data_IF_312615967494
#
_entry.id   IF_312615967494
#
_cell.length_a   1.000
_cell.length_b   1.000
_cell.length_c   1.000
_cell.angle_alpha   90.00
_cell.angle_beta   90.00
_cell.angle_gamma   90.00
#
_symmetry.space_group_name_H-M   'P 1'
#
loop_
_entity.id
_entity.type
_entity.pdbx_description
1 polymer ?
#
# COMPACT_ATOMS: atom_id res chain seq x y z
N UNK A 1 22.10 -30.37 -0.05
CA UNK A 1 21.00 -29.72 -0.26
C UNK A 1 20.29 -30.33 -1.83
N UNK A 2 19.12 -31.13 -1.89
CA UNK A 2 18.91 -32.25 -3.05
C UNK A 2 18.75 -30.85 -4.11
N UNK A 3 19.27 -30.50 -5.67
CA UNK A 3 18.34 -29.67 -6.42
C UNK A 3 16.62 -29.25 -6.00
N UNK A 4 16.10 -29.72 -6.12
CA UNK A 4 14.50 -29.88 -5.30
C UNK A 4 14.30 -28.94 -4.73
N UNK A 5 14.62 -28.94 -3.36
CA UNK A 5 14.92 -28.74 -1.93
C UNK A 5 15.52 -27.52 -2.29
N UNK A 6 16.78 -27.25 -3.21
CA UNK A 6 17.06 -25.50 -3.26
C UNK A 6 16.41 -24.86 -3.97
N UNK A 7 15.49 -25.06 -5.16
CA UNK A 7 14.44 -24.67 -6.04
C UNK A 7 13.21 -24.53 -5.20
N UNK A 8 12.78 -25.11 -4.68
CA UNK A 8 11.35 -24.62 -2.89
C UNK A 8 11.81 -23.88 -2.14
N UNK A 9 13.07 -23.74 -1.58
CA UNK A 9 13.92 -23.02 -0.54
C UNK A 9 13.66 -21.71 -1.81
N UNK A 10 14.58 -21.54 -2.95
CA UNK A 10 14.29 -20.17 -3.97
C UNK A 10 12.93 -19.82 -4.06
N UNK A 11 12.43 -20.82 -4.55
CA UNK A 11 10.83 -20.13 -4.71
C UNK A 11 9.74 -19.48 -3.29
N UNK A 12 10.49 -19.81 -2.14
CA UNK A 12 9.55 -19.09 -1.01
C UNK A 12 10.46 -18.17 -0.97
N UNK A 13 11.86 -17.92 -1.11
CA UNK A 13 12.52 -16.77 -0.35
C UNK A 13 11.92 -15.57 -1.75
N UNK A 14 11.18 -15.88 -2.59
CA UNK A 14 10.80 -14.85 -3.32
C UNK A 14 9.66 -14.19 -3.18
N UNK A 15 8.94 -14.55 -1.46
CA UNK A 15 8.18 -13.89 -0.78
C UNK A 15 6.64 -14.03 -1.50
N UNK A 16 6.34 -14.30 -2.27
CA UNK A 16 5.12 -14.39 -2.90
C UNK A 16 4.22 -14.57 -2.39
N UNK A 17 2.85 -13.84 -2.14
CA UNK A 17 1.81 -14.19 -0.91
C UNK A 17 1.15 -15.14 -1.24
N UNK A 18 0.91 -16.02 0.02
CA UNK A 18 -0.10 -16.77 0.15
C UNK A 18 0.50 -17.90 -0.85
N UNK A 19 1.56 -18.15 -0.88
CA UNK A 19 1.99 -19.43 -1.30
C UNK A 19 2.85 -20.60 0.20
N UNK A 20 2.75 -21.35 0.23
CA UNK A 20 2.79 -22.46 0.92
C UNK A 20 3.65 -23.50 0.47
N UNK A 21 4.69 -24.42 1.28
CA UNK A 21 5.26 -25.85 1.35
C UNK A 21 4.27 -26.34 1.79
N UNK A 22 3.78 -27.52 1.01
CA UNK A 22 3.15 -28.93 1.61
C UNK A 22 4.05 -29.91 1.62
N UNK A 23 4.86 -30.12 0.58
CA UNK A 23 6.31 -31.05 0.89
C UNK A 23 7.20 -30.25 0.04
N UNK A 24 8.00 -31.27 0.00
CA UNK A 24 9.70 -31.25 -1.09
C UNK A 24 9.69 -30.40 -1.84
N UNK A 25 8.52 -31.20 -3.05
CA UNK A 25 8.24 -30.85 -4.29
C UNK A 25 7.13 -30.44 -4.77
N UNK A 26 5.91 -29.91 -3.79
CA UNK A 26 4.62 -29.64 -3.90
C UNK A 26 4.69 -28.17 -3.53
N UNK A 27 4.32 -26.93 -3.83
CA UNK A 27 4.29 -25.61 -3.03
C UNK A 27 2.16 -25.58 -3.29
N UNK A 28 1.25 -25.14 -2.82
CA UNK A 28 0.56 -24.00 -3.02
C UNK A 28 -0.07 -22.68 -3.12
N UNK A 29 -0.38 -21.86 -3.68
CA UNK A 29 -1.06 -20.44 -4.02
C UNK A 29 -2.15 -20.45 -4.06
N UNK A 30 -2.29 -19.79 -2.79
CA UNK A 30 -4.13 -19.26 -2.64
C UNK A 30 -3.97 -18.02 -3.48
N UNK A 31 -5.34 -18.05 -4.82
CA UNK A 31 -5.39 -17.04 -5.32
C UNK A 31 -6.94 -16.09 -4.43
N UNK A 32 -7.69 -17.13 -4.65
CA UNK A 32 -9.06 -16.30 -3.89
C UNK A 32 -9.75 -17.85 -3.30
N UNK A 33 -11.21 -17.39 -3.28
CA UNK A 33 -11.70 -18.39 -2.03
C UNK A 33 -11.83 -19.57 -2.82
N UNK A 34 -11.90 -19.80 -4.10
CA UNK A 34 -12.89 -21.25 -5.24
C UNK A 34 -11.24 -21.52 -5.66
N UNK A 35 -10.13 -20.86 -5.59
CA UNK A 35 -8.95 -21.17 -6.89
C UNK A 35 -7.72 -21.06 -5.89
N UNK A 36 -7.08 -21.92 -6.01
CA UNK A 36 -5.56 -22.06 -5.90
C UNK A 36 -4.52 -22.93 -6.82
N UNK A 37 -3.15 -22.65 -6.62
CA UNK A 37 -2.38 -23.00 -7.93
C UNK A 37 -1.33 -24.22 -7.38
N UNK A 38 -1.41 -25.50 -7.54
CA UNK A 38 -0.29 -26.01 -7.48
C UNK A 38 0.82 -26.12 -8.26
N UNK A 39 2.22 -25.65 -7.60
CA UNK A 39 3.39 -25.49 -8.11
C UNK A 39 4.17 -26.96 -7.57
N UNK A 40 4.28 -28.07 -8.90
CA UNK A 40 5.02 -29.01 -8.39
C UNK A 40 6.81 -28.83 -9.00
N UNK A 41 7.69 -29.04 -8.20
CA UNK A 41 8.95 -28.65 -8.58
C UNK A 41 9.91 -30.19 -9.17
N UNK A 42 9.67 -30.45 -10.41
CA UNK A 42 10.30 -31.72 -10.62
C UNK A 42 12.10 -31.71 -11.15
N UNK A 43 12.84 -32.68 -11.08
CA UNK A 43 14.13 -32.23 -11.79
C UNK A 43 14.72 -31.69 -12.88
N UNK A 44 13.30 -31.71 -13.93
CA UNK A 44 14.12 -31.09 -15.19
C UNK A 44 12.54 -30.02 -15.81
N UNK A 45 11.46 -30.13 -14.43
CA UNK A 45 10.15 -28.93 -15.05
C UNK A 45 9.47 -28.85 -13.57
N UNK A 46 8.75 -27.88 -13.98
CA UNK A 46 7.95 -26.65 -13.15
C UNK A 46 6.49 -27.20 -13.56
N UNK A 47 5.94 -27.99 -13.04
CA UNK A 47 4.80 -27.91 -13.45
C UNK A 47 3.46 -27.46 -12.88
N UNK A 48 2.28 -26.07 -13.22
CA UNK A 48 1.83 -25.45 -12.81
C UNK A 48 0.07 -26.09 -13.04
N UNK A 49 -0.21 -26.25 -12.27
CA UNK A 49 -1.86 -27.08 -11.76
C UNK A 49 -2.81 -26.22 -11.17
N UNK A 50 -3.75 -25.60 -11.99
CA UNK A 50 -4.49 -24.64 -11.52
C UNK A 50 -5.52 -25.73 -10.55
N UNK A 51 -6.26 -25.25 -9.20
CA UNK A 51 -7.70 -26.20 -8.66
C UNK A 51 -8.51 -25.41 -8.38
N UNK A 52 -9.33 -25.98 -8.47
CA UNK A 52 -11.23 -25.78 -7.66
C UNK A 52 -11.76 -26.54 -7.35
N UNK A 53 -12.70 -26.47 -5.80
CA UNK A 53 -13.63 -27.66 -5.73
C UNK A 53 -12.86 -28.81 -5.54
N UNK A 54 -11.80 -29.13 -5.58
CA UNK A 54 -11.04 -30.58 -4.85
C UNK A 54 -10.71 -30.95 -6.50
N UNK A 55 -10.96 -30.29 -7.94
CA UNK A 55 -10.37 -30.76 -9.01
C UNK A 55 -9.77 -30.16 -9.75
N UNK A 56 -8.63 -30.64 -10.26
CA UNK A 56 -7.34 -30.04 -11.24
C UNK A 56 -7.12 -30.13 -12.29
N UNK A 57 -6.85 -28.83 -12.82
CA UNK A 57 -6.80 -28.54 -14.24
C UNK A 57 -5.65 -27.99 -14.57
N UNK A 58 -5.59 -28.51 -15.94
CA UNK A 58 -4.13 -28.03 -16.91
C UNK A 58 -4.35 -26.54 -17.54
N UNK A 59 -3.86 -25.09 -17.40
CA UNK A 59 -3.86 -23.83 -17.36
C UNK A 59 -4.14 -23.84 -18.67
N UNK A 60 -2.77 -24.92 -19.66
CA UNK A 60 -2.52 -24.79 -20.89
C UNK A 60 -3.70 -25.54 -21.94
N UNK A 61 -4.37 -25.78 -21.13
CA UNK A 61 -5.40 -27.17 -22.23
C UNK A 61 -6.83 -27.49 -22.18
N UNK A 62 -7.32 -26.84 -20.94
CA UNK A 62 -8.42 -27.13 -20.11
C UNK A 62 -9.37 -25.80 -20.19
N UNK A 63 -10.17 -26.02 -20.90
CA UNK A 63 -11.61 -25.07 -21.06
C UNK A 63 -12.13 -24.82 -19.75
N UNK A 64 -12.17 -24.01 -19.02
CA UNK A 64 -13.08 -23.31 -17.62
C UNK A 64 -11.79 -22.78 -16.60
N UNK A 65 -10.44 -22.58 -16.78
CA UNK A 65 -9.59 -22.11 -15.64
C UNK A 65 -9.67 -20.20 -16.02
N UNK A 66 -10.02 -19.71 -15.11
CA UNK A 66 -10.19 -18.14 -14.98
C UNK A 66 -8.91 -17.65 -15.14
N UNK A 67 -9.24 -16.33 -16.34
CA UNK A 67 -8.26 -15.88 -16.93
C UNK A 67 -7.20 -14.91 -16.19
N UNK A 68 -7.90 -14.60 -15.12
CA UNK A 68 -6.71 -14.22 -13.79
C UNK A 68 -5.82 -15.12 -13.36
N UNK A 69 -6.92 -16.32 -12.94
CA UNK A 69 -5.69 -17.34 -12.38
C UNK A 69 -4.61 -17.99 -13.68
N UNK A 70 -5.00 -17.77 -15.01
CA UNK A 70 -4.18 -17.70 -16.23
C UNK A 70 -2.89 -16.83 -16.21
N UNK A 71 -3.75 -15.67 -16.19
CA UNK A 71 -2.32 -14.31 -15.89
C UNK A 71 -1.49 -14.90 -14.99
N UNK A 72 -1.85 -15.43 -13.80
CA UNK A 72 -0.79 -15.59 -12.89
C UNK A 72 0.41 -16.90 -12.78
N UNK A 73 -0.59 -18.16 -13.80
CA UNK A 73 0.64 -19.27 -13.80
C UNK A 73 1.46 -18.56 -14.99
N UNK A 74 1.05 -17.57 -15.90
CA UNK A 74 1.83 -17.58 -16.90
C UNK A 74 2.66 -16.36 -16.17
N UNK A 75 2.44 -15.28 -15.43
CA UNK A 75 3.62 -14.74 -14.59
C UNK A 75 4.62 -15.35 -13.89
N UNK A 76 4.11 -16.93 -13.02
CA UNK A 76 5.51 -17.36 -12.32
C UNK A 76 5.98 -18.08 -13.65
N UNK A 77 5.19 -18.50 -14.61
CA UNK A 77 6.27 -19.35 -15.61
C UNK A 77 6.74 -18.91 -15.94
N UNK A 78 6.82 -17.15 -16.38
CA UNK A 78 7.71 -16.43 -17.43
C UNK A 78 8.78 -16.09 -16.33
N UNK A 79 8.74 -15.39 -15.37
CA UNK A 79 9.45 -14.55 -14.30
C UNK A 79 10.22 -15.82 -13.63
N UNK A 80 9.58 -16.84 -13.24
CA UNK A 80 10.50 -17.42 -12.00
C UNK A 80 11.04 -18.74 -12.61
N UNK A 81 10.64 -19.33 -13.32
CA UNK A 81 11.20 -20.80 -14.49
C UNK A 81 12.43 -20.66 -15.00
N UNK A 82 12.66 -19.82 -15.42
CA UNK A 82 13.81 -19.61 -16.04
C UNK A 82 15.07 -19.94 -14.93
N UNK A 83 14.90 -18.90 -14.03
CA UNK A 83 15.90 -18.68 -12.69
C UNK A 83 16.24 -20.25 -12.33
N UNK A 84 14.66 -20.65 -11.78
CA UNK A 84 14.47 -21.80 -11.18
C UNK A 84 15.16 -23.00 -11.64
N UNK A 85 15.29 -23.31 -12.83
CA UNK A 85 15.70 -24.40 -13.87
C UNK A 85 17.37 -24.08 -13.66
N UNK A 86 17.42 -22.85 -13.67
CA UNK A 86 19.04 -22.07 -13.95
C UNK A 86 19.98 -22.84 -13.09
N UNK A 87 19.01 -22.77 -11.43
CA UNK A 87 20.08 -23.60 -10.11
C UNK A 87 20.64 -25.42 -10.14
N UNK A 88 20.29 -25.65 -11.40
CA UNK A 88 20.80 -27.10 -11.97
C UNK A 88 22.05 -26.80 -12.31
N UNK A 89 22.20 -26.15 -13.77
CA UNK A 89 23.37 -25.81 -14.07
C UNK A 89 24.78 -25.04 -13.71
N UNK A 90 24.35 -24.69 -12.60
CA UNK A 90 25.13 -24.32 -11.65
C UNK A 90 26.01 -25.64 -10.65
N UNK A 91 25.33 -26.73 -10.38
CA UNK A 91 25.90 -27.16 -9.62
C UNK A 91 26.94 -28.58 -10.61
N UNK A 92 26.62 -28.64 -12.07
CA UNK A 92 27.03 -29.04 -12.75
C UNK A 92 28.64 -28.51 -13.05
N UNK A 93 29.09 -27.35 -12.52
CA UNK A 93 29.97 -26.46 -13.10
C UNK A 93 31.14 -27.02 -11.84
N UNK A 94 30.54 -27.12 -10.44
CA UNK A 94 31.43 -26.45 -9.44
C UNK A 94 31.53 -27.94 -9.31
N UNK A 95 31.32 -29.36 -9.94
CA UNK A 95 31.84 -30.39 -9.82
C UNK A 95 33.22 -30.81 -10.38
N UNK A 96 32.90 -29.70 -11.38
CA UNK A 96 34.64 -29.78 -12.05
C UNK A 96 35.35 -28.80 -11.87
N UNK A 97 35.48 -28.45 -10.53
CA UNK A 97 36.13 -27.34 -10.31
C UNK A 97 36.47 -27.18 -8.91
N UNK A 98 36.82 -28.39 -8.23
CA UNK A 98 37.72 -28.60 -6.82
C UNK A 98 39.44 -28.41 -6.91
N UNK A 99 39.57 -27.21 -7.09
CA UNK A 99 40.96 -26.83 -7.24
C UNK A 99 41.32 -25.75 -7.37
N UNK A 100 41.05 -24.43 -6.90
CA UNK A 100 41.37 -23.10 -6.08
C UNK A 100 40.97 -22.10 -5.70
N UNK A 101 41.79 -21.25 -4.24
CA UNK A 101 41.15 -20.37 -3.03
C UNK A 101 40.63 -19.51 -3.74
N UNK A 102 40.05 -18.84 -4.35
CA UNK A 102 39.35 -17.53 -4.44
C UNK A 102 38.24 -16.72 -3.65
N UNK A 103 38.25 -15.84 -3.12
CA UNK A 103 37.03 -14.78 -2.45
C UNK A 103 35.88 -14.91 -2.50
N UNK A 104 35.26 -14.77 -1.70
CA UNK A 104 33.89 -14.89 -0.97
C UNK A 104 33.35 -13.90 -2.26
N UNK A 105 32.13 -14.95 -3.55
CA UNK A 105 31.42 -14.26 -4.68
C UNK A 105 30.06 -14.15 -3.84
N UNK A 106 29.34 -12.85 -4.70
CA UNK A 106 28.08 -12.54 -4.11
C UNK A 106 26.91 -13.05 -4.39
N UNK A 107 25.98 -13.54 -3.75
CA UNK A 107 24.52 -14.06 -3.05
C UNK A 107 24.47 -14.01 -4.65
N UNK A 108 23.54 -15.07 -5.70
CA UNK A 108 23.39 -15.35 -6.67
C UNK A 108 21.68 -14.70 -6.94
N UNK A 109 21.55 -14.88 -5.71
CA UNK A 109 19.77 -14.18 -5.08
C UNK A 109 20.23 -12.47 -5.38
N UNK A 110 20.71 -11.78 -5.23
CA UNK A 110 20.73 -10.47 -6.17
C UNK A 110 20.87 -10.12 -7.42
N UNK A 111 20.76 -11.11 -8.34
CA UNK A 111 20.92 -11.04 -9.96
C UNK A 111 19.48 -11.45 -10.04
N UNK A 112 18.61 -12.18 -8.97
CA UNK A 112 16.91 -11.92 -9.33
C UNK A 112 16.54 -10.66 -8.96
N UNK A 113 16.63 -9.54 -8.37
CA UNK A 113 16.11 -8.52 -8.30
C UNK A 113 16.36 -7.41 -9.10
N UNK A 114 17.16 -7.78 -10.07
CA UNK A 114 17.25 -6.23 -10.87
C UNK A 114 17.15 -6.51 -12.43
N UNK A 115 15.90 -7.16 -12.69
CA UNK A 115 15.61 -7.09 -14.31
C UNK A 115 14.62 -6.35 -14.41
N UNK A 116 15.30 -4.82 -14.96
CA UNK A 116 14.23 -3.86 -16.08
C UNK A 116 14.81 -4.22 -17.39
N UNK A 117 12.99 -4.32 -18.08
CA UNK A 117 13.33 -4.31 -19.24
C UNK A 117 12.08 -3.67 -19.96
N UNK A 118 12.74 -2.29 -20.55
CA UNK A 118 11.28 -2.03 -21.61
C UNK A 118 10.89 -2.24 -22.88
N UNK A 119 9.82 -1.97 -23.40
CA UNK A 119 9.24 -2.68 -24.39
C UNK A 119 8.73 -1.45 -25.43
N UNK A 120 9.28 -1.44 -26.88
CA UNK A 120 8.46 -0.97 -27.53
C UNK A 120 7.79 -1.69 -28.47
N UNK A 121 6.34 -1.37 -28.69
CA UNK A 121 5.62 -2.05 -29.66
C UNK A 121 5.43 -2.05 -31.23
N UNK A 122 5.42 -3.17 -31.93
CA UNK A 122 5.22 -3.33 -33.60
C UNK A 122 4.22 -4.06 -33.37
N UNK A 123 3.09 -3.45 -34.20
CA UNK A 123 1.82 -3.82 -34.19
C UNK A 123 1.90 -4.92 -35.70
N UNK A 124 1.45 -6.20 -35.90
CA UNK A 124 0.55 -6.46 -37.15
C UNK A 124 -0.37 -7.15 -37.13
N UNK A 125 -1.18 -6.79 -38.43
CA UNK A 125 -2.62 -7.26 -39.09
C UNK A 125 -3.09 -8.41 -38.75
N UNK A 126 -4.14 -9.02 -38.32
CA UNK A 126 -4.90 -10.46 -38.36
C UNK A 126 -6.02 -9.88 -39.83
N UNK A 127 -5.70 -11.58 -40.73
CA UNK A 127 -6.66 -11.19 -41.85
C UNK A 127 -7.92 -12.21 -41.39
N UNK A 128 -9.11 -12.07 -42.37
CA UNK A 128 -9.90 -12.39 -42.17
C UNK A 128 -10.04 -13.94 -42.69
N UNK A 129 -11.01 -15.11 -41.77
CA UNK A 129 -10.75 -16.26 -42.87
C UNK A 129 -12.05 -16.46 -43.53
N UNK A 130 -11.61 -17.46 -44.81
CA UNK A 130 -12.43 -17.70 -46.16
C UNK A 130 -13.87 -18.59 -45.78
N UNK A 131 -14.35 -18.48 -47.06
CA UNK A 131 -15.92 -18.78 -47.89
C UNK A 131 -15.91 -20.17 -47.15
N UNK A 132 -16.84 -20.90 -47.05
CA UNK A 132 -17.31 -22.32 -46.81
C UNK A 132 -18.43 -22.41 -48.40
N UNK A 133 -18.31 -23.46 -48.70
CA UNK A 133 -19.35 -24.18 -49.98
C UNK A 133 -20.88 -24.54 -49.33
N UNK A 134 -21.53 -24.29 -50.20
CA UNK A 134 -22.96 -24.91 -50.04
C UNK A 134 -23.09 -26.33 -50.27
N UNK A 135 -23.11 -27.42 -49.18
CA UNK A 135 -23.77 -28.73 -49.25
C UNK A 135 -25.48 -28.36 -49.68
N UNK A 136 -25.85 -29.10 -50.91
CA UNK A 136 -26.67 -29.54 -51.68
C UNK A 136 -27.41 -30.79 -51.35
N UNK A 137 -28.42 -31.07 -50.32
CA UNK A 137 -28.69 -32.44 -50.09
C UNK A 137 -30.02 -32.48 -50.92
N UNK A 138 -30.92 -33.40 -51.52
CA UNK A 138 -31.94 -33.45 -52.25
C UNK A 138 -32.09 -35.14 -52.20
N UNK A 139 -33.01 -35.37 -51.30
CA UNK A 139 -33.68 -36.90 -50.98
C UNK A 139 -35.27 -36.71 -51.13
N UNK A 140 -36.04 -37.58 -51.70
CA UNK A 140 -37.60 -37.62 -51.76
C UNK A 140 -37.89 -37.52 -50.55
N UNK A 141 -38.96 -36.95 -49.71
CA UNK A 141 -39.59 -36.94 -48.67
C UNK A 141 -40.56 -38.22 -48.77
N UNK A 142 -40.11 -39.19 -48.28
CA UNK A 142 -41.52 -39.95 -47.98
C UNK A 142 -42.32 -39.97 -46.68
N UNK A 143 -43.71 -39.70 -47.29
CA UNK A 143 -44.84 -39.37 -45.81
C UNK A 143 -45.22 -40.67 -44.63
N UNK A 144 -44.59 -40.57 -43.65
CA UNK A 144 -45.09 -41.74 -42.86
C UNK A 144 -46.52 -41.55 -42.34
N UNK A 145 -47.11 -43.06 -42.78
CA UNK A 145 -47.95 -43.01 -42.17
C UNK A 145 -48.36 -42.75 -40.59
N UNK A 146 -49.28 -41.69 -40.34
CA UNK A 146 -49.28 -41.65 -38.60
C UNK A 146 -49.60 -42.85 -37.99
N UNK A 147 -48.80 -43.47 -37.14
CA UNK A 147 -49.50 -44.35 -36.02
C UNK A 147 -50.58 -43.55 -35.08
N UNK A 148 -51.40 -44.20 -34.27
CA UNK A 148 -52.21 -43.65 -33.12
C UNK A 148 -51.57 -43.78 -32.12
N UNK A 149 -51.21 -43.16 -31.46
CA UNK A 149 -50.09 -43.19 -30.25
C UNK A 149 -51.21 -44.05 -28.96
N UNK A 150 -50.52 -44.21 -28.32
CA UNK A 150 -51.17 -44.85 -26.58
C UNK A 150 -50.93 -43.31 -25.83
N UNK A 151 -52.55 -43.49 -25.17
CA UNK A 151 -52.07 -42.89 -23.94
C UNK A 151 -51.30 -42.14 -23.20
N UNK A 152 -50.70 -43.25 -22.90
CA UNK A 152 -49.46 -43.36 -21.91
C UNK A 152 -48.22 -42.57 -22.82
N UNK A 153 -48.06 -43.09 -24.13
CA UNK A 153 -47.18 -42.09 -25.02
C UNK A 153 -47.70 -40.72 -25.35
N UNK A 154 -48.66 -40.26 -25.22
CA UNK A 154 -49.13 -38.88 -25.32
C UNK A 154 -48.77 -37.99 -23.64
N UNK A 155 -48.89 -39.03 -22.68
CA UNK A 155 -48.46 -38.83 -22.14
C UNK A 155 -46.53 -38.16 -21.46
N UNK A 156 -46.13 -38.88 -21.72
CA UNK A 156 -44.46 -38.85 -21.91
C UNK A 156 -44.41 -38.09 -22.85
N UNK A 157 -45.24 -37.89 -23.82
CA UNK A 157 -44.25 -36.22 -25.22
C UNK A 157 -45.41 -35.53 -24.64
N UNK A 158 -45.80 -35.09 -23.65
CA UNK A 158 -46.55 -33.66 -23.59
C UNK A 158 -45.58 -33.62 -21.83
N UNK A 159 -45.35 -34.53 -21.12
CA UNK A 159 -43.79 -33.94 -20.19
C UNK A 159 -42.47 -33.64 -20.72
N UNK A 160 -42.10 -34.36 -22.04
CA UNK A 160 -40.66 -33.87 -22.94
C UNK A 160 -41.00 -32.53 -23.50
N UNK A 161 -42.46 -32.01 -23.69
CA UNK A 161 -42.53 -30.79 -24.46
C UNK A 161 -42.18 -29.52 -23.01
N UNK A 162 -42.75 -30.18 -21.93
CA UNK A 162 -42.94 -28.99 -20.74
C UNK A 162 -41.29 -28.86 -20.35
N UNK A 163 -40.40 -29.99 -20.36
CA UNK A 163 -39.24 -30.19 -19.76
C UNK A 163 -38.43 -29.39 -20.81
N UNK A 164 -38.68 -29.53 -22.07
CA UNK A 164 -37.97 -28.55 -23.16
C UNK A 164 -38.57 -26.54 -23.03
N UNK A 165 -39.82 -26.55 -22.63
CA UNK A 165 -40.35 -25.27 -22.45
C UNK A 165 -39.41 -24.80 -21.30
N UNK A 166 -39.32 -25.71 -20.37
CA UNK A 166 -38.78 -25.26 -19.00
C UNK A 166 -37.00 -25.08 -19.30
N UNK A 167 -36.40 -25.80 -20.41
CA UNK A 167 -35.02 -25.52 -20.41
C UNK A 167 -34.87 -24.44 -21.60
N UNK A 168 -35.82 -24.03 -22.35
CA UNK A 168 -35.78 -22.79 -23.41
C UNK A 168 -35.87 -21.48 -22.59
N UNK A 169 -36.52 -21.61 -21.48
CA UNK A 169 -37.11 -20.54 -20.61
C UNK A 169 -35.64 -20.08 -19.69
N UNK A 170 -35.21 -21.29 -19.27
CA UNK A 170 -33.73 -20.86 -18.38
C UNK A 170 -32.94 -20.38 -19.27
N UNK A 171 -32.78 -21.02 -20.49
CA UNK A 171 -31.38 -20.31 -21.41
C UNK A 171 -32.18 -19.11 -21.85
N UNK A 172 -33.13 -18.75 -22.21
CA UNK A 172 -33.55 -17.23 -22.07
C UNK A 172 -33.26 -16.12 -21.13
N UNK A 173 -33.15 -16.79 -19.85
CA UNK A 173 -33.00 -16.09 -18.76
C UNK A 173 -31.41 -15.92 -18.47
N UNK A 174 -31.12 -16.83 -18.63
CA UNK A 174 -29.01 -16.64 -18.46
C UNK A 174 -28.66 -15.64 -19.61
N UNK A 175 -29.39 -15.82 -20.78
CA UNK A 175 -28.90 -14.80 -22.24
C UNK A 175 -29.17 -13.23 -21.86
N UNK A 176 -30.16 -13.18 -21.05
CA UNK A 176 -30.52 -12.01 -20.61
C UNK A 176 -29.62 -11.10 -19.34
N UNK A 177 -29.24 -12.42 -18.79
CA UNK A 177 -28.43 -11.80 -17.04
C UNK A 177 -27.47 -11.55 -18.13
N UNK A 178 -26.69 -12.38 -19.21
CA UNK A 178 -25.27 -11.72 -19.44
C UNK A 178 -25.23 -10.63 -20.25
N UNK A 179 -26.48 -10.31 -20.84
CA UNK A 179 -26.62 -8.97 -21.80
C UNK A 179 -26.67 -8.30 -20.58
N UNK A 180 -27.28 -8.36 -19.77
CA UNK A 180 -27.17 -6.59 -18.87
C UNK A 180 -26.08 -6.90 -17.90
N UNK A 181 -25.27 -8.09 -17.64
CA UNK A 181 -23.83 -7.64 -17.23
C UNK A 181 -22.91 -7.11 -18.51
N UNK A 182 -23.16 -7.29 -19.59
CA UNK A 182 -22.35 -6.20 -20.51
C UNK A 182 -22.25 -5.19 -20.87
N UNK A 183 -23.98 -4.76 -20.66
CA UNK A 183 -24.78 -3.41 -20.45
C UNK A 183 -24.30 -2.97 -19.61
N UNK A 184 -23.70 -3.22 -18.63
CA UNK A 184 -23.19 -2.77 -17.10
C UNK A 184 -21.96 -2.21 -16.92
N UNK A 185 -21.28 -3.36 -17.45
CA UNK A 185 -19.66 -3.17 -17.84
C UNK A 185 -19.30 -2.01 -18.94
N UNK A 186 -20.29 -2.50 -19.96
CA UNK A 186 -20.02 -0.92 -20.87
C UNK A 186 -20.40 0.32 -20.52
N UNK A 187 -21.14 0.46 -19.40
CA UNK A 187 -21.87 2.18 -18.68
C UNK A 187 -20.59 2.26 -17.50
N UNK A 188 -19.65 1.08 -17.19
CA UNK A 188 -18.61 1.82 -16.32
C UNK A 188 -17.84 1.89 -16.58
N UNK A 189 -17.24 1.18 -17.98
CA UNK A 189 -16.20 1.93 -18.74
C UNK A 189 -16.04 3.01 -19.49
N UNK A 190 -17.55 3.27 -19.68
CA UNK A 190 -17.72 5.27 -20.48
C UNK A 190 -17.83 5.95 -19.00
N UNK A 191 -17.76 5.63 -18.22
CA UNK A 191 -17.75 6.72 -16.27
C UNK A 191 -16.25 6.57 -16.24
N UNK A 192 -15.34 5.78 -16.42
CA UNK A 192 -14.20 5.89 -16.34
C UNK A 192 -13.34 6.31 -17.52
N UNK A 193 -13.69 6.33 -18.62
CA UNK A 193 -13.11 7.23 -19.65
C UNK A 193 -13.87 8.93 -19.56
N UNK A 194 -14.95 9.20 -18.58
CA UNK A 194 -15.22 10.64 -18.92
C UNK A 194 -14.06 11.30 -17.50
N UNK A 195 -14.10 10.11 -16.63
CA UNK A 195 -13.30 10.61 -15.33
C UNK A 195 -11.42 10.87 -15.76
N UNK A 196 -11.06 9.94 -16.96
CA UNK A 196 -10.10 10.20 -17.61
C UNK A 196 -10.05 11.55 -18.03
N UNK A 197 -10.21 11.77 -19.41
CA UNK A 197 -10.93 13.00 -20.28
C UNK A 197 -11.23 14.19 -18.84
N UNK A 198 -11.77 14.52 -18.18
CA UNK A 198 -12.22 15.59 -17.22
C UNK A 198 -10.27 15.71 -16.36
N UNK A 199 -9.62 14.35 -16.25
CA UNK A 199 -8.34 14.66 -15.37
C UNK A 199 -7.57 15.19 -15.97
N UNK A 200 -7.19 14.85 -17.49
CA UNK A 200 -6.43 15.38 -18.73
C UNK A 200 -6.66 17.00 -18.55
N UNK A 201 -8.08 17.14 -18.84
CA UNK A 201 -8.12 18.56 -19.33
C UNK A 201 -7.89 19.44 -18.08
N UNK A 202 -8.17 19.12 -16.81
CA UNK A 202 -7.77 19.69 -15.33
C UNK A 202 -6.04 19.68 -15.56
N UNK A 203 -5.23 18.81 -16.07
CA UNK A 203 -3.51 18.84 -15.91
C UNK A 203 -2.97 20.25 -17.36
N UNK A 204 -4.29 19.98 -18.37
CA UNK A 204 -3.59 20.94 -19.32
C UNK A 204 -4.18 22.31 -19.21
N UNK A 205 -4.61 22.56 -18.31
CA UNK A 205 -5.53 23.99 -17.78
C UNK A 205 -4.46 24.23 -16.72
N UNK A 206 -3.68 23.21 -15.67
CA UNK A 206 -2.91 23.86 -14.82
C UNK A 206 -1.67 24.02 -15.31
N UNK A 207 -1.01 22.91 -16.23
CA UNK A 207 0.10 23.48 -17.12
C UNK A 207 -0.15 24.97 -17.95
N UNK A 208 -1.44 25.80 -18.58
CA UNK A 208 -1.55 26.99 -19.37
C UNK A 208 -1.15 27.69 -18.18
N UNK A 209 -2.00 27.80 -16.86
CA UNK A 209 -1.82 28.47 -15.32
C UNK A 209 -0.08 28.46 -15.45
N UNK A 210 0.21 27.51 -15.49
CA UNK A 210 1.69 27.66 -14.88
C UNK A 210 2.82 28.29 -16.21
N UNK A 211 2.92 27.93 -17.51
CA UNK A 211 3.57 28.82 -18.25
C UNK A 211 3.00 30.18 -18.34
N UNK A 212 2.09 30.68 -18.15
CA UNK A 212 1.54 32.29 -17.98
C UNK A 212 2.06 32.74 -17.13
N UNK A 213 2.44 31.92 -15.71
CA UNK A 213 2.94 32.36 -14.66
C UNK A 213 4.43 32.55 -14.94
N UNK A 214 5.12 31.74 -15.53
CA UNK A 214 6.59 31.80 -16.05
C UNK A 214 7.35 32.79 -17.23
N UNK A 215 6.03 33.73 -17.69
CA UNK A 215 6.24 34.70 -18.56
C UNK A 215 6.21 36.02 -17.64
N UNK A 216 5.69 36.22 -16.20
CA UNK A 216 5.72 37.28 -15.27
C UNK A 216 6.98 37.71 -14.84
N UNK A 217 7.83 36.58 -14.62
CA UNK A 217 8.99 36.51 -13.84
C UNK A 217 10.06 36.94 -14.66
N UNK A 218 10.63 36.73 -15.93
CA UNK A 218 11.67 36.68 -16.52
C UNK A 218 11.66 38.20 -16.14
N UNK A 219 12.10 38.76 -15.77
CA UNK A 219 12.96 40.51 -15.16
C UNK A 219 14.14 39.65 -14.99
N UNK A 220 15.13 40.67 -14.76
CA UNK A 220 16.66 40.00 -14.83
C UNK A 220 17.39 40.34 -13.24
N UNK A 221 17.63 39.14 -12.48
CA UNK A 221 18.14 39.04 -11.00
C UNK A 221 19.84 39.67 -11.12
N UNK A 222 19.45 40.57 -10.53
CA UNK A 222 20.82 41.44 -9.99
C UNK A 222 21.01 41.30 -8.00
N UNK A 223 22.26 40.37 -8.10
CA UNK A 223 22.87 39.97 -7.16
C UNK A 223 22.01 39.44 -5.85
N UNK A 224 22.47 38.32 -5.38
CA UNK A 224 21.99 37.15 -3.94
C UNK A 224 23.57 37.16 -3.83
N UNK A 225 23.83 38.20 -3.01
CA UNK A 225 24.61 37.85 -1.58
C UNK A 225 24.26 36.46 -1.34
N UNK A 226 25.50 35.75 -0.55
CA UNK A 226 25.74 34.64 0.13
C UNK A 226 25.13 35.17 1.52
N UNK A 227 24.19 33.96 2.23
CA UNK A 227 23.61 33.91 3.41
C UNK A 227 24.49 34.10 4.28
N UNK A 228 24.27 34.94 5.26
CA UNK A 228 25.01 35.30 6.41
C UNK A 228 25.20 34.35 7.91
N UNK A 229 26.26 34.18 8.06
CA UNK A 229 26.59 32.68 9.54
C UNK A 229 25.37 33.93 10.59
N UNK A 230 24.16 32.63 11.70
CA UNK A 230 23.52 33.22 12.27
C UNK A 230 23.91 34.21 13.26
N UNK A 231 23.76 35.48 13.37
CA UNK A 231 24.14 36.02 14.75
C UNK A 231 23.27 36.66 15.69
N UNK A 232 23.62 35.83 17.22
CA UNK A 232 22.44 36.02 18.12
C UNK A 232 21.18 36.16 18.01
N UNK A 233 20.28 34.79 18.45
CA UNK A 233 19.35 34.95 19.28
C UNK A 233 18.09 34.09 18.82
N UNK A 234 18.29 33.52 17.52
CA UNK A 234 16.91 32.96 17.22
C UNK A 234 16.84 31.24 18.19
N UNK A 235 15.83 31.29 19.12
CA UNK A 235 15.51 30.63 19.94
C UNK A 235 14.83 29.26 19.02
N UNK A 236 16.03 28.35 18.69
CA UNK A 236 15.50 26.76 18.21
C UNK A 236 14.13 25.84 18.35
N UNK A 237 13.82 25.65 17.78
CA UNK A 237 12.61 25.06 17.00
C UNK A 237 12.30 23.76 18.88
N UNK A 238 13.44 23.20 18.93
CA UNK A 238 13.50 22.04 19.69
C UNK A 238 13.61 22.73 21.36
N UNK A 239 14.10 24.27 21.33
CA UNK A 239 14.19 24.56 22.63
C UNK A 239 13.08 25.34 23.39
N UNK A 240 12.00 25.69 22.06
CA UNK A 240 10.38 26.52 22.56
C UNK A 240 9.71 24.86 22.63
N UNK A 241 9.95 23.51 21.88
CA UNK A 241 9.58 22.45 22.65
C UNK A 241 9.82 21.59 23.65
N UNK A 242 10.81 21.79 24.19
CA UNK A 242 11.88 21.82 25.79
C UNK A 242 11.18 22.65 27.06
N UNK A 243 10.95 23.90 26.85
CA UNK A 243 10.27 24.93 27.50
C UNK A 243 9.28 24.68 27.76
N UNK A 244 8.22 24.08 26.67
CA UNK A 244 6.90 23.55 27.01
C UNK A 244 6.60 22.60 27.89
N UNK A 245 7.11 21.72 27.32
CA UNK A 245 7.00 20.29 28.13
C UNK A 245 8.25 19.34 29.04
N UNK A 246 9.16 20.29 29.49
CA UNK A 246 10.62 19.60 29.78
C UNK A 246 10.62 18.13 29.22
N UNK A 247 11.18 16.68 29.68
CA UNK A 247 11.15 15.61 29.91
C UNK A 247 9.71 14.69 29.72
N UNK A 248 8.72 15.12 29.12
CA UNK A 248 7.32 14.88 29.22
C UNK A 248 7.26 14.89 27.73
N UNK A 249 5.77 14.19 27.69
CA UNK A 249 4.90 13.80 25.98
C UNK A 249 4.46 15.64 25.51
N UNK A 250 4.54 15.61 24.20
CA UNK A 250 3.75 16.60 23.83
C UNK A 250 2.87 16.00 21.97
N UNK A 251 1.79 16.26 22.02
CA UNK A 251 1.32 15.71 20.60
C UNK A 251 0.97 17.06 20.16
N UNK A 252 1.52 16.82 18.78
CA UNK A 252 0.67 17.88 17.45
C UNK A 252 0.28 17.10 16.81
N UNK A 253 -1.33 18.03 16.72
CA UNK A 253 -2.36 17.76 15.55
C UNK A 253 -2.44 18.95 14.64
N UNK A 254 -2.93 18.64 13.76
CA UNK A 254 -3.45 19.11 12.79
C UNK A 254 -3.93 18.68 11.45
N UNK A 255 -4.84 19.27 9.94
CA UNK A 255 -5.04 18.77 9.19
C UNK A 255 -3.82 18.63 8.04
N UNK A 256 -3.82 17.42 7.12
CA UNK A 256 -2.85 17.04 6.24
C UNK A 256 -2.33 18.21 5.67
N UNK A 257 -0.96 18.38 5.80
CA UNK A 257 -0.62 19.03 4.95
C UNK A 257 0.43 20.41 5.88
N UNK A 258 -0.54 20.30 6.69
CA UNK A 258 -0.19 21.38 8.09
C UNK A 258 1.13 21.43 8.45
N UNK A 259 2.09 20.84 8.07
CA UNK A 259 3.49 20.76 8.24
C UNK A 259 3.94 19.77 9.33
N UNK A 260 3.38 19.25 9.94
CA UNK A 260 3.54 18.35 11.02
C UNK A 260 5.00 18.00 11.35
N UNK A 261 5.01 16.87 10.21
CA UNK A 261 6.09 15.78 9.82
C UNK A 261 7.15 17.01 9.69
N UNK A 262 7.34 17.96 9.08
CA UNK A 262 8.33 19.01 9.15
C UNK A 262 8.74 19.67 10.43
N UNK A 263 8.22 20.14 11.11
CA UNK A 263 8.33 20.21 12.11
C UNK A 263 8.85 19.10 13.17
N UNK A 264 8.58 17.74 13.31
CA UNK A 264 9.25 16.82 14.00
C UNK A 264 10.40 16.50 13.14
N UNK A 265 10.47 16.91 12.04
CA UNK A 265 11.90 16.34 11.14
C UNK A 265 13.04 17.87 11.95
N UNK A 266 12.57 18.87 11.83
CA UNK A 266 13.15 20.22 12.03
C UNK A 266 13.29 19.81 13.58
N UNK A 267 12.52 19.74 14.42
CA UNK A 267 13.08 19.08 15.96
C UNK A 267 14.26 18.26 15.69
N UNK A 268 14.05 16.89 15.50
CA UNK A 268 15.55 15.70 15.05
C UNK A 268 16.98 16.40 14.67
N UNK A 269 16.62 16.83 13.75
CA UNK A 269 17.90 17.90 13.50
C UNK A 269 18.35 18.50 14.08
N UNK A 270 17.65 19.69 14.75
CA UNK A 270 17.86 20.15 15.69
C UNK A 270 18.65 19.81 17.40
N UNK A 271 18.17 18.93 17.80
CA UNK A 271 18.87 17.83 18.54
C UNK A 271 20.06 17.17 18.24
N UNK A 272 20.03 16.71 17.03
CA UNK A 272 21.25 16.14 16.97
C UNK A 272 22.35 16.93 16.45
N UNK A 273 22.01 18.42 15.87
CA UNK A 273 22.99 19.67 16.06
C UNK A 273 23.60 19.67 17.74
N UNK A 274 22.71 19.60 18.56
CA UNK A 274 23.07 20.14 20.53
C UNK A 274 23.55 18.94 20.61
N UNK A 275 23.53 17.80 19.65
CA UNK A 275 24.45 16.17 20.82
C UNK A 275 23.32 15.22 21.30
N UNK A 276 22.64 15.84 21.13
CA UNK A 276 21.12 14.77 21.90
C UNK A 276 20.72 13.44 20.74
N UNK A 277 20.95 12.21 21.40
CA UNK A 277 20.17 11.05 20.80
C UNK A 277 18.70 11.19 20.46
N UNK A 278 18.73 10.85 18.99
CA UNK A 278 17.26 10.74 19.07
C UNK A 278 16.53 9.43 17.67
N UNK A 279 15.66 8.95 17.91
CA UNK A 279 14.94 8.23 17.86
C UNK A 279 13.74 8.21 17.23
N UNK A 280 13.44 8.38 15.57
CA UNK A 280 12.76 8.97 14.75
C UNK A 280 11.92 7.62 14.17
N UNK A 281 10.48 7.05 14.88
CA UNK A 281 9.49 5.86 14.04
C UNK A 281 8.41 6.82 13.10
N UNK A 282 8.68 6.03 12.15
CA UNK A 282 7.62 6.32 10.91
C UNK A 282 6.69 5.27 10.36
N UNK A 283 5.61 4.91 11.05
CA UNK A 283 4.66 4.04 10.99
C UNK A 283 4.13 4.24 9.28
N UNK A 284 3.98 5.77 9.36
CA UNK A 284 3.38 6.13 7.74
C UNK A 284 4.13 5.48 6.59
N UNK A 285 5.54 5.43 6.81
CA UNK A 285 6.45 5.60 5.82
C UNK A 285 5.86 7.01 4.75
N UNK A 286 5.52 8.07 4.99
CA UNK A 286 5.55 9.34 3.72
C UNK A 286 6.53 10.42 4.25
N UNK A 287 7.49 10.05 4.80
CA UNK A 287 8.68 10.54 4.68
C UNK A 287 9.74 10.56 3.09
N UNK A 288 10.25 11.74 2.59
CA UNK A 288 10.87 11.81 1.30
C UNK A 288 12.17 11.03 1.64
N UNK A 289 12.52 10.36 0.56
CA UNK A 289 14.20 10.16 0.19
C UNK A 289 15.16 10.81 0.85
N UNK A 290 14.69 12.22 0.15
CA UNK A 290 15.33 13.40 0.45
C UNK A 290 15.77 13.30 1.84
N UNK A 291 14.59 13.73 2.78
CA UNK A 291 14.53 14.19 4.13
C UNK A 291 15.03 12.81 4.99
N UNK A 292 15.01 11.86 4.66
CA UNK A 292 15.45 10.62 5.13
C UNK A 292 16.64 10.55 5.24
N UNK A 293 17.13 10.73 4.43
CA UNK A 293 18.53 11.17 4.03
C UNK A 293 19.56 11.89 5.03
N UNK A 294 18.58 13.03 4.77
CA UNK A 294 19.07 14.60 5.77
C UNK A 294 18.87 14.00 6.99
N UNK A 295 18.07 13.34 7.51
CA UNK A 295 17.88 12.72 8.84
C UNK A 295 18.96 11.54 9.29
N UNK A 296 19.29 10.17 8.14
CA UNK A 296 20.87 9.62 8.52
C UNK A 296 21.68 10.05 8.75
N UNK A 297 21.82 11.51 7.98
CA UNK A 297 23.37 11.65 7.58
C UNK A 297 23.55 13.00 8.91
N UNK A 298 22.78 13.90 9.51
CA UNK A 298 22.50 14.21 10.94
C UNK A 298 22.64 12.91 12.22
N UNK A 299 22.83 11.66 11.83
CA UNK A 299 22.71 10.89 12.71
C UNK A 299 21.55 10.31 14.00
N UNK A 300 20.42 10.78 12.98
CA UNK A 300 19.39 10.32 13.99
C UNK A 300 18.91 8.75 13.61
N UNK A 301 18.49 8.01 14.43
CA UNK A 301 18.34 6.68 14.33
C UNK A 301 16.61 6.80 13.87
N UNK A 302 16.70 6.22 12.17
CA UNK A 302 15.26 6.60 11.73
C UNK A 302 14.75 5.36 11.44
N UNK A 303 13.69 5.21 11.90
CA UNK A 303 13.00 3.41 11.89
C UNK A 303 11.48 3.45 10.94
N UNK A 304 11.75 2.59 9.85
CA UNK A 304 10.58 2.63 9.37
C UNK A 304 9.42 1.55 9.41
N UNK A 305 8.48 1.57 10.46
CA UNK A 305 8.03 0.54 11.20
C UNK A 305 6.92 -0.05 9.78
N UNK A 306 6.85 -1.55 10.22
CA UNK A 306 5.68 -2.32 9.57
C UNK A 306 5.62 -3.23 10.73
N UNK A 307 4.22 -3.60 10.54
CA UNK A 307 3.48 -5.02 11.53
C UNK A 307 4.83 -6.40 10.80
N UNK A 308 4.75 -7.08 11.43
CA UNK A 308 5.45 -8.20 11.17
C UNK A 308 5.08 -9.18 10.43
N UNK A 309 3.85 -9.01 10.08
CA UNK A 309 2.90 -10.42 9.42
C UNK A 309 2.73 -10.08 7.95
N UNK A 310 3.73 -9.72 7.11
CA UNK A 310 3.52 -9.78 5.49
C UNK A 310 3.52 -8.27 4.99
N UNK A 311 4.30 -7.35 5.42
CA UNK A 311 4.99 -6.06 4.76
C UNK A 311 3.05 -5.49 5.02
N UNK A 312 1.99 -5.40 5.67
CA UNK A 312 1.21 -4.95 5.25
C UNK A 312 0.36 -3.93 6.07
N UNK A 313 -0.24 -3.08 5.70
CA UNK A 313 -0.79 -1.75 6.53
C UNK A 313 -1.05 -2.48 8.32
N UNK A 314 -1.22 -1.41 8.94
CA UNK A 314 -2.32 -1.73 9.66
C UNK A 314 -3.62 -2.64 10.01
N UNK A 315 -4.01 -3.95 10.20
CA UNK A 315 -5.31 -4.19 9.85
C UNK A 315 -5.94 -4.62 10.79
N UNK A 316 -5.40 -5.14 11.77
CA UNK A 316 -6.15 -5.39 13.02
C UNK A 316 -5.52 -4.94 14.18
N UNK A 317 -5.98 -5.44 15.78
CA UNK A 317 -5.91 -4.69 16.76
C UNK A 317 -4.61 -5.65 17.44
N UNK A 318 -4.02 -6.59 16.95
CA UNK A 318 -2.84 -7.69 17.25
C UNK A 318 -1.64 -7.28 16.33
N UNK A 319 -2.05 -6.18 15.16
CA UNK A 319 -1.08 -5.12 14.63
C UNK A 319 -0.55 -4.06 15.92
N UNK A 320 -1.86 -3.47 16.33
CA UNK A 320 -1.41 -2.36 17.68
C UNK A 320 -0.79 -3.15 18.43
N UNK A 321 -0.63 -4.33 19.02
CA UNK A 321 -0.26 -4.84 20.09
C UNK A 321 1.37 -5.17 19.77
N UNK A 322 1.60 -5.54 18.59
CA UNK A 322 3.07 -6.00 18.05
C UNK A 322 3.20 -4.57 17.95
N UNK A 323 2.94 -3.14 17.37
CA UNK A 323 3.73 -2.03 17.84
C UNK A 323 3.79 -1.39 19.02
N UNK A 324 2.82 -1.65 19.84
CA UNK A 324 3.06 -1.63 21.39
C UNK A 324 4.35 -2.41 21.81
N UNK A 325 4.40 -3.70 21.89
CA UNK A 325 5.47 -4.68 22.14
C UNK A 325 6.78 -3.93 21.61
N UNK A 326 6.94 -3.68 20.50
CA UNK A 326 8.09 -2.56 20.03
C UNK A 326 8.40 -1.64 20.35
N UNK A 327 7.22 -0.72 20.81
CA UNK A 327 7.43 0.53 21.75
C UNK A 327 8.22 0.15 22.71
N UNK A 328 8.09 -0.56 23.45
CA UNK A 328 8.81 -0.96 24.90
C UNK A 328 10.05 -1.09 24.73
N UNK A 329 10.70 -1.68 23.36
CA UNK A 329 11.88 -2.25 23.05
C UNK A 329 12.66 -1.09 22.56
N UNK A 330 12.27 -0.22 22.08
CA UNK A 330 13.31 1.42 21.99
C UNK A 330 14.31 1.97 23.08
N UNK A 331 15.32 2.10 22.52
CA UNK A 331 16.34 2.17 23.62
C UNK A 331 16.23 3.36 24.05
N UNK A 332 16.65 3.58 25.02
CA UNK A 332 17.36 5.18 25.90
C UNK A 332 17.46 6.24 24.29
N UNK A 333 17.13 7.33 24.24
CA UNK A 333 17.31 8.23 23.70
C UNK A 333 16.93 9.63 24.35
N UNK A 334 17.01 10.90 23.96
CA UNK A 334 16.63 12.00 24.22
C UNK A 334 15.54 12.63 23.98
N UNK A 335 15.35 12.25 22.51
CA UNK A 335 14.03 12.83 21.50
C UNK A 335 13.27 11.44 21.24
N UNK A 336 12.46 11.15 20.97
CA UNK A 336 11.54 9.91 20.55
C UNK A 336 10.48 10.75 19.80
N UNK A 337 10.40 10.28 18.58
CA UNK A 337 9.48 10.78 17.48
C UNK A 337 8.65 9.60 17.16
N UNK A 338 7.38 9.94 17.10
CA UNK A 338 6.65 9.04 16.18
C UNK A 338 5.09 10.20 15.61
N UNK A 339 5.58 9.42 14.15
CA UNK A 339 5.48 9.87 13.07
C UNK A 339 4.67 9.01 12.01
N UNK A 340 3.00 8.74 12.19
CA UNK A 340 2.41 9.31 13.43
C UNK A 340 1.47 8.15 14.20
N UNK A 341 1.29 8.42 15.46
CA UNK A 341 0.46 7.43 16.27
C UNK A 341 -1.04 7.58 15.48
N UNK A 342 -1.73 7.84 14.86
CA UNK A 342 -3.02 8.53 14.60
C UNK A 342 -3.44 7.70 13.42
N UNK A 343 -2.31 7.36 12.36
CA UNK A 343 -2.62 6.98 10.95
C UNK A 343 -2.98 4.98 11.28
N UNK A 344 -1.94 4.28 11.94
CA UNK A 344 -1.90 2.75 12.64
C UNK A 344 -3.33 2.71 13.12
N UNK A 345 -3.66 3.71 14.08
CA UNK A 345 -5.38 3.52 14.54
C UNK A 345 -6.15 3.49 14.43
N UNK A 346 -6.15 4.85 13.32
CA UNK A 346 -6.97 4.92 12.87
C UNK A 346 -7.23 4.13 11.53
N UNK A 347 -6.49 3.34 11.07
CA UNK A 347 -6.52 2.36 9.82
C UNK A 347 -7.13 0.77 10.76
N UNK A 348 -6.97 0.39 11.79
CA UNK A 348 -7.19 -0.39 12.44
C UNK A 348 -9.17 -0.04 13.07
N UNK A 349 -9.13 1.21 13.25
CA UNK A 349 -10.57 1.47 13.66
C UNK A 349 -11.61 1.46 12.61
N UNK A 350 -10.85 2.05 11.54
CA UNK A 350 -12.23 1.99 10.13
C UNK A 350 -12.08 0.72 9.83
N UNK A 351 -12.15 -0.18 9.41
CA UNK A 351 -11.58 -1.97 9.38
C UNK A 351 -11.92 -2.81 10.30
N UNK A 352 -12.06 -2.44 11.22
CA UNK A 352 -12.97 -2.90 12.61
C UNK A 352 -14.40 -2.72 12.93
N UNK A 353 -14.84 -3.32 13.67
CA UNK A 353 -16.65 -4.10 13.95
C UNK A 353 -15.96 -3.02 15.49
N UNK A 354 -17.44 -2.44 16.02
CA UNK A 354 -17.86 -1.86 17.36
C UNK A 354 -16.92 -2.22 18.26
N UNK A 355 -16.50 -3.49 18.85
CA UNK A 355 -15.84 -3.62 19.86
C UNK A 355 -14.49 -3.74 19.19
N UNK A 356 -13.89 -3.74 18.14
CA UNK A 356 -12.56 -3.97 17.72
C UNK A 356 -12.58 -2.15 17.73
N UNK A 357 -12.84 -1.36 17.34
CA UNK A 357 -13.08 -0.08 17.39
C UNK A 357 -12.50 0.80 18.96
N UNK A 358 -13.31 -0.33 19.74
CA UNK A 358 -13.48 0.14 21.57
C UNK A 358 -11.93 0.01 22.01
N UNK A 359 -11.73 -1.38 21.23
CA UNK A 359 -10.66 -1.79 21.74
C UNK A 359 -9.13 -1.42 20.83
N UNK A 360 -8.99 -0.97 19.90
CA UNK A 360 -8.26 0.33 19.00
C UNK A 360 -8.04 1.01 19.80
N UNK A 361 -9.16 2.24 20.44
CA UNK A 361 -8.57 3.37 21.21
C UNK A 361 -8.26 3.32 22.80
N UNK A 362 -8.46 1.93 23.15
CA UNK A 362 -7.94 1.39 24.49
C UNK A 362 -6.61 1.17 24.54
N UNK A 363 -6.05 0.80 23.24
CA UNK A 363 -5.21 0.40 22.54
C UNK A 363 -4.09 1.70 22.36
N UNK A 364 -4.34 2.44 21.73
CA UNK A 364 -4.20 3.98 21.80
C UNK A 364 -3.84 4.48 22.97
N UNK A 365 -4.32 4.62 23.90
CA UNK A 365 -4.47 5.29 25.08
C UNK A 365 -3.11 3.83 26.12
N UNK A 366 -3.39 2.79 25.71
CA UNK A 366 -2.02 1.79 26.50
C UNK A 366 -0.87 2.20 25.69
N UNK A 367 -0.67 2.08 24.54
CA UNK A 367 0.23 2.95 23.83
C UNK A 367 0.87 4.32 24.68
N UNK A 368 0.05 5.38 24.63
CA UNK A 368 0.34 6.62 25.41
C UNK A 368 0.62 6.76 26.73
N UNK A 369 0.41 5.74 27.68
CA UNK A 369 0.72 5.80 28.69
C UNK A 369 2.09 5.00 28.78
N UNK A 370 2.49 4.11 27.92
CA UNK A 370 3.90 3.61 27.66
C UNK A 370 5.13 4.29 27.42
N UNK A 371 4.44 5.49 26.54
CA UNK A 371 5.43 6.43 25.55
C UNK A 371 5.18 7.27 27.09
N UNK A 372 4.46 8.04 27.86
CA UNK A 372 4.55 8.57 29.51
C UNK A 372 5.82 8.09 30.29
N UNK A 373 5.30 6.53 30.37
CA UNK A 373 6.19 6.12 31.26
C UNK A 373 7.38 6.12 30.87
N UNK A 374 7.48 6.07 29.38
CA UNK A 374 9.03 5.76 28.59
C UNK A 374 9.72 7.31 28.56
N UNK A 375 9.25 8.48 28.51
CA UNK A 375 9.58 10.06 28.66
C UNK A 375 9.89 10.21 30.52
N UNK A 376 9.05 9.70 31.10
CA UNK A 376 9.79 10.02 32.60
C UNK A 376 11.18 9.32 33.23
N UNK A 377 10.68 7.64 32.46
CA UNK A 377 12.39 6.84 32.98
C UNK A 377 13.44 7.36 32.19
N UNK A 378 13.37 7.72 30.87
CA UNK A 378 14.53 8.45 30.24
C UNK A 378 15.18 9.49 30.26
N UNK A 379 14.14 10.94 31.05
CA UNK A 379 14.16 11.81 30.73
C UNK A 379 14.26 12.45 28.76
N UNK A 380 13.54 11.97 28.71
CA UNK A 380 13.34 12.01 26.97
C UNK A 380 11.93 13.03 26.69
N UNK A 381 11.99 13.77 26.02
CA UNK A 381 11.84 14.76 24.96
C UNK A 381 10.54 13.38 24.14
N UNK A 382 9.32 13.42 24.19
CA UNK A 382 8.42 12.16 23.31
C UNK A 382 7.21 13.40 22.83
N UNK A 383 7.66 13.51 20.94
CA UNK A 383 6.77 13.69 20.31
C UNK A 383 5.50 12.98 19.23
N UNK A 384 4.60 13.12 19.57
CA UNK A 384 3.52 12.60 18.67
C UNK A 384 2.99 13.00 18.09
N UNK A 385 2.75 12.66 16.53
CA UNK A 385 2.09 13.28 15.41
C UNK A 385 1.02 12.44 15.27
N UNK A 386 -0.16 13.10 15.40
CA UNK A 386 -1.71 12.45 15.34
C UNK A 386 -2.55 13.66 14.04
N UNK A 387 -3.62 12.96 13.77
CA UNK A 387 -4.43 13.35 12.66
C UNK A 387 -5.64 13.97 13.47
N UNK A 388 -6.45 14.68 13.18
CA UNK A 388 -7.66 15.54 13.56
C UNK A 388 -8.47 14.34 13.70
N UNK A 389 -9.90 14.40 14.59
CA UNK A 389 -11.19 13.62 14.23
C UNK A 389 -11.42 13.80 13.09
N UNK A 390 -12.57 12.86 12.16
CA UNK A 390 -13.54 12.89 11.21
C UNK A 390 -14.50 13.96 11.48
N UNK A 391 -14.73 14.77 10.24
CA UNK A 391 -15.44 15.74 10.08
C UNK A 391 -16.82 15.24 10.34
N UNK A 392 -17.16 13.55 10.06
CA UNK A 392 -18.43 13.20 9.69
C UNK A 392 -19.48 13.57 11.10
N UNK A 393 -20.75 13.73 10.61
CA UNK A 393 -21.66 14.15 11.64
C UNK A 393 -21.26 15.52 12.64
N UNK A 394 -20.56 15.97 12.36
CA UNK A 394 -20.36 17.14 13.34
C UNK A 394 -20.23 18.56 12.67
N UNK A 395 -20.75 19.62 13.44
CA UNK A 395 -21.11 20.86 12.90
C UNK A 395 -19.96 21.39 12.16
N UNK A 396 -19.83 22.14 10.99
CA UNK A 396 -18.55 22.47 10.49
C UNK A 396 -17.99 23.84 11.46
N UNK A 397 -18.29 24.38 12.21
CA UNK A 397 -17.98 25.24 13.33
C UNK A 397 -16.99 24.76 14.60
N UNK A 398 -17.14 23.41 14.63
CA UNK A 398 -17.15 22.63 15.81
C UNK A 398 -15.14 22.60 15.58
N UNK A 399 -14.70 22.75 16.41
CA UNK A 399 -13.53 22.63 16.45
C UNK A 399 -12.87 21.30 16.95
N UNK A 400 -12.53 20.72 15.84
CA UNK A 400 -11.80 19.19 15.92
C UNK A 400 -10.71 19.04 17.15
N UNK A 401 -10.79 17.83 17.67
CA UNK A 401 -9.85 17.55 18.71
C UNK A 401 -9.05 16.27 17.97
N UNK A 402 -8.19 15.76 18.51
CA UNK A 402 -6.90 14.93 18.27
C UNK A 402 -7.53 13.18 17.82
N UNK A 403 -7.47 13.02 17.33
CA UNK A 403 -8.03 11.42 17.11
C UNK A 403 -7.55 10.57 18.55
N UNK A 404 -8.46 9.73 19.05
CA UNK A 404 -8.04 9.08 20.19
C UNK A 404 -8.71 9.25 21.10
N UNK A 405 -9.91 10.05 21.91
CA UNK A 405 -10.62 10.60 22.44
C UNK A 405 -9.90 10.90 23.98
N UNK A 406 -9.98 10.02 24.86
CA UNK A 406 -9.32 9.99 26.23
C UNK A 406 -7.76 10.03 26.14
N UNK A 407 -6.65 9.69 24.75
CA UNK A 407 -5.55 9.52 24.63
C UNK A 407 -4.93 11.56 24.74
N UNK A 408 -5.85 12.30 24.62
CA UNK A 408 -5.03 13.54 24.56
C UNK A 408 -5.20 13.74 26.55
N UNK A 409 -5.55 13.15 27.43
CA UNK A 409 -4.89 13.27 28.84
C UNK A 409 -3.61 12.57 29.29
N UNK A 410 -2.71 11.65 28.37
CA UNK A 410 -1.59 11.59 28.11
C UNK A 410 -0.58 12.23 28.27
N UNK A 411 -0.87 13.21 27.37
CA UNK A 411 0.39 14.83 26.73
C UNK A 411 0.36 15.61 28.01
N UNK A 412 1.57 16.29 28.34
CA UNK A 412 1.57 17.47 29.13
C UNK A 412 1.00 18.52 27.82
N UNK A 413 0.93 18.70 26.71
CA UNK A 413 1.03 19.79 26.04
C UNK A 413 0.16 18.90 24.28
N UNK A 414 -1.02 19.35 24.12
CA UNK A 414 -1.39 19.31 22.88
C UNK A 414 -1.44 20.89 22.07
N UNK A 415 -0.59 20.38 20.54
CA UNK A 415 -0.04 21.46 20.09
C UNK A 415 -1.02 21.54 18.75
N UNK A 416 -1.99 22.31 18.05
CA UNK A 416 -2.72 22.62 17.11
C UNK A 416 -1.87 23.28 15.47
N UNK A 417 -1.53 22.61 14.63
CA UNK A 417 -1.40 23.21 13.46
C UNK A 417 -2.33 23.87 12.69
N UNK A 418 -2.10 25.18 12.34
CA UNK A 418 -2.96 26.03 11.73
C UNK A 418 -2.44 26.64 10.92
N UNK A 419 -3.12 26.44 9.08
CA UNK A 419 -2.66 26.97 8.19
C UNK A 419 -2.34 28.95 8.34
N UNK A 420 -1.93 28.87 7.77
CA UNK A 420 -1.82 30.92 7.78
C UNK A 420 -1.59 31.45 6.31
N UNK A 421 -1.13 31.03 5.41
CA UNK A 421 -0.96 31.22 3.65
C UNK A 421 -0.12 29.56 3.63
N UNK A 422 -0.62 29.43 1.90
CA UNK A 422 0.38 29.15 1.31
C UNK A 422 0.59 29.28 -0.37
N UNK A 423 2.04 29.99 -0.74
CA UNK A 423 2.02 29.97 -2.39
C UNK A 423 3.39 29.33 -2.53
N UNK A 424 3.94 28.80 -3.82
CA UNK A 424 4.62 28.48 -4.20
C UNK A 424 5.92 28.70 -3.99
N UNK A 425 6.53 27.57 -3.32
CA UNK A 425 8.08 27.56 -2.75
C UNK A 425 7.61 28.24 -1.01
N UNK A 426 6.58 28.13 -0.46
CA UNK A 426 6.29 29.09 0.78
C UNK A 426 4.88 28.51 1.87
N UNK A 427 4.96 27.50 2.96
CA UNK A 427 4.23 27.37 3.66
C UNK A 427 4.27 28.32 4.55
N UNK A 428 3.05 29.04 5.16
CA UNK A 428 3.33 29.13 6.61
C UNK A 428 1.92 28.56 7.91
N UNK A 429 2.49 28.48 8.69
CA UNK A 429 1.47 27.10 10.02
C UNK A 429 1.81 27.71 10.99
N UNK A 430 0.77 27.93 11.79
CA UNK A 430 0.82 28.69 13.06
C UNK A 430 0.41 27.53 14.04
N UNK A 431 1.34 27.66 15.38
CA UNK A 431 1.13 26.41 16.25
C UNK A 431 0.82 27.25 17.49
N UNK A 432 -0.68 26.56 17.77
CA UNK A 432 -1.64 27.19 19.04
C UNK A 432 -1.61 26.22 20.23
N UNK A 433 -1.93 26.59 21.41
CA UNK A 433 -2.12 25.40 21.90
C UNK A 433 -3.74 25.02 21.97
N UNK A 434 -4.04 23.68 21.79
CA UNK A 434 -5.14 23.32 22.13
C UNK A 434 -5.68 22.75 23.37
N UNK A 435 -4.37 22.07 24.35
CA UNK A 435 -4.39 22.01 25.30
C UNK A 435 -3.04 22.50 26.42
N UNK A 436 -2.95 23.06 26.75
CA UNK A 436 -1.94 24.07 27.64
C UNK A 436 -1.77 23.60 29.19
N UNK A 437 -0.87 23.59 30.32
CA UNK A 437 -1.07 23.74 31.27
C UNK A 437 -0.85 24.93 31.78
N UNK A 438 -0.01 25.34 31.35
CA UNK A 438 0.52 27.35 31.07
C UNK A 438 0.08 28.22 30.64
N UNK A 439 -0.62 27.65 29.21
CA UNK A 439 -1.14 28.81 28.46
C UNK A 439 -2.84 28.61 28.12
N UNK A 440 -3.71 29.73 27.56
CA UNK A 440 -5.37 29.37 27.73
C UNK A 440 -5.33 28.38 26.29
N UNK A 441 -6.30 27.65 25.87
CA UNK A 441 -6.58 27.05 24.69
C UNK A 441 -6.04 28.38 23.45
N UNK A 442 -6.12 28.21 22.53
CA UNK A 442 -5.97 28.98 21.26
C UNK A 442 -5.07 29.96 21.30
N UNK A 443 -4.11 30.22 22.21
CA UNK A 443 -3.25 30.96 22.72
C UNK A 443 -1.95 30.61 21.12
N UNK A 444 -1.25 31.41 20.43
CA UNK A 444 -0.30 31.24 19.71
C UNK A 444 0.72 31.26 20.21
N UNK A 445 1.63 29.71 20.30
CA UNK A 445 3.32 29.76 20.67
C UNK A 445 4.14 30.42 19.67
N UNK A 446 3.72 29.68 19.06
CA UNK A 446 4.77 30.53 17.63
C UNK A 446 4.80 29.78 15.79
N UNK A 447 5.05 30.82 15.12
CA UNK A 447 4.38 30.54 13.63
C UNK A 447 5.73 29.62 12.97
N UNK A 448 5.65 28.47 11.74
CA UNK A 448 6.51 27.88 11.36
C UNK A 448 5.96 28.74 10.13
N UNK A 449 7.63 28.61 9.53
CA UNK A 449 7.76 28.96 7.69
C UNK A 449 8.26 27.61 7.08
N UNK A 450 8.16 27.38 6.05
CA UNK A 450 8.66 26.44 4.98
C UNK A 450 8.82 26.96 3.86
N UNK A 451 10.07 26.65 3.47
CA UNK A 451 10.17 27.10 1.96
C UNK A 451 11.30 25.58 1.62
N UNK A 452 11.96 26.26 0.47
CA UNK A 452 13.02 25.43 -0.28
C UNK A 452 14.14 24.89 0.74
N UNK A 453 14.67 26.19 1.50
CA UNK A 453 15.74 26.40 2.42
C UNK A 453 15.53 25.76 3.40
N UNK A 454 14.49 25.06 4.29
CA UNK A 454 14.30 24.43 5.03
C UNK A 454 13.05 24.81 5.87
N UNK A 455 13.02 24.71 7.51
CA UNK A 455 11.95 25.35 8.17
C UNK A 455 12.26 26.12 8.82
N UNK A 456 12.07 27.28 9.20
CA UNK A 456 11.90 28.20 10.20
C UNK A 456 10.91 28.85 11.00
N UNK A 457 11.43 29.08 12.42
CA UNK A 457 10.73 29.23 13.74
C UNK A 457 10.67 31.04 13.17
N UNK A 458 9.11 31.61 13.97
CA UNK A 458 8.78 33.07 14.07
C UNK A 458 8.08 32.95 15.37
N UNK A 459 8.89 33.79 16.11
CA UNK A 459 7.63 34.06 17.32
C UNK A 459 6.80 34.95 17.46
#
# INVERSE_FOLDING_TARGET
>A
MNTIQLRMKALLDLNIPSLIKIDEQTAVMRINSEWDVKVIILEKSIIYEARSKGKSYNPKKDIGVPADVISIIDALDEKYKPALLALLDEQADYSASEGKKEEPAKDPIDNLKAGGFEFTQEADALKAPEHVPPVVDSTPKETPKKRELTDEEKRMEALVIEQKKKEQEEKSRLAREENEKKLAMAEQYELERQERESREKQKSDFQKANSKSQELYSQPEDKLETAPDPKKGEVGLLDILCDLVDDDLIQIFGKTGTCKTSIAIQAALEARKAGKSVYYLDPEKNISKKKKAEMLHAGVTYYPYTPSNNNKNFESVKDLEAFHEFIKKIPKVDLLIIDSLGLPCLSVYCAGNQREQGLTLQKMMLISNTLKSYANRNNSLVIVINQPESDMNKDPNTERRSFGDKVEFFYKELLKTCFVSKSPGKTVVVVKTYRSRDYGQGTKLFTVEITDGGVKVIQ
#
